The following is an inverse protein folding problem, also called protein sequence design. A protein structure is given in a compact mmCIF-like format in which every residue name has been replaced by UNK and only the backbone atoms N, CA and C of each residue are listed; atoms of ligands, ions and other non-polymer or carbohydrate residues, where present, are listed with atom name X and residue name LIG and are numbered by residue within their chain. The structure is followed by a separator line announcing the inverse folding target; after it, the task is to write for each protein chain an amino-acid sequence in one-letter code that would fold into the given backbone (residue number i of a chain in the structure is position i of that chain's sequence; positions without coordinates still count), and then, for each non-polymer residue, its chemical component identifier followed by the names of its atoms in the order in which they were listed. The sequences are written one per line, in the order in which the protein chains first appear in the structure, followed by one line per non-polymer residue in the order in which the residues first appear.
data_IF_831797891947
#
_entry.id   IF_831797891947
#
_cell.length_a   1.000
_cell.length_b   1.000
_cell.length_c   1.000
_cell.angle_alpha   90.00
_cell.angle_beta   90.00
_cell.angle_gamma   90.00
#
_symmetry.space_group_name_H-M   'P 1'
#
loop_
_entity.id
_entity.type
_entity.pdbx_description
1 polymer ?
#
# COMPACT_ATOMS: atom_id res chain seq x y z
N UNK A 1 -17.59 9.30 -9.33
CA UNK A 1 -16.40 9.24 -10.59
C UNK A 1 -15.18 9.13 -9.28
N UNK A 2 -14.67 10.24 -8.89
CA UNK A 2 -13.71 10.12 -7.97
C UNK A 2 -13.59 8.63 -7.13
N UNK A 3 -14.52 7.87 -6.49
CA UNK A 3 -14.62 6.21 -6.08
C UNK A 3 -14.32 5.66 -7.18
N UNK A 4 -14.50 5.67 -8.64
CA UNK A 4 -14.56 4.64 -9.99
C UNK A 4 -12.70 4.81 -10.14
N UNK A 5 -12.57 6.18 -10.08
CA UNK A 5 -10.57 6.15 -10.15
C UNK A 5 -9.81 5.96 -8.95
N UNK A 6 -9.98 6.18 -7.46
CA UNK A 6 -9.88 5.06 -6.44
C UNK A 6 -9.76 4.14 -6.53
N UNK A 7 -10.49 3.18 -7.18
CA UNK A 7 -10.90 1.82 -7.10
C UNK A 7 -10.26 1.22 -8.51
N UNK A 8 -9.71 2.24 -9.50
CA UNK A 8 -8.91 1.80 -10.46
C UNK A 8 -7.16 1.62 -9.89
N UNK A 9 -6.95 3.31 -9.18
CA UNK A 9 -5.71 2.90 -8.63
C UNK A 9 -5.00 2.22 -7.99
N UNK A 10 -5.80 1.88 -7.06
CA UNK A 10 -5.30 0.70 -6.13
C UNK A 10 -5.36 -0.59 -6.92
N UNK A 11 -6.47 -0.89 -7.63
CA UNK A 11 -6.40 -2.51 -8.30
C UNK A 11 -5.12 -2.01 -9.52
N UNK A 12 -4.77 -1.09 -9.85
CA UNK A 12 -3.40 -1.16 -10.39
C UNK A 12 -2.13 -1.60 -9.80
N UNK A 13 -2.36 -1.13 -8.26
CA UNK A 13 -1.02 -1.26 -7.11
C UNK A 13 -1.28 -2.59 -6.77
N UNK A 14 -2.47 -3.71 -7.34
CA UNK A 14 -2.19 -4.86 -7.13
C UNK A 14 -1.79 -5.59 -7.73
N UNK A 15 -2.34 -5.12 -9.20
CA UNK A 15 -2.21 -6.17 -10.09
C UNK A 15 -0.81 -6.85 -10.72
N UNK A 16 0.59 -5.60 -10.37
CA UNK A 16 2.07 -5.91 -10.95
C UNK A 16 1.95 -6.90 -9.92
N UNK A 17 2.06 -6.66 -8.75
CA UNK A 17 2.69 -8.01 -7.12
C UNK A 17 1.78 -9.48 -7.50
N UNK A 18 0.60 -8.96 -8.06
CA UNK A 18 -0.22 -10.51 -8.19
C UNK A 18 0.29 -11.13 -9.30
N UNK A 19 0.22 -10.54 -10.89
CA UNK A 19 0.80 -10.83 -12.07
C UNK A 19 2.50 -11.50 -11.64
N UNK A 20 3.18 -10.84 -11.08
CA UNK A 20 4.23 -11.42 -10.33
C UNK A 20 4.16 -12.76 -9.79
N UNK A 21 3.30 -13.62 -9.38
CA UNK A 21 2.95 -14.47 -8.44
C UNK A 21 3.69 -13.89 -6.56
N UNK A 22 3.27 -12.99 -6.26
CA UNK A 22 3.70 -12.06 -5.04
C UNK A 22 2.44 -12.72 -4.10
N UNK A 23 2.09 -12.14 -2.83
CA UNK A 23 1.04 -12.61 -1.47
C UNK A 23 0.36 -11.22 -1.54
N UNK A 24 -0.77 -10.87 -2.60
CA UNK A 24 -1.69 -9.93 -2.00
C UNK A 24 -2.82 -10.52 -1.18
N UNK A 25 -3.07 -9.86 -0.48
CA UNK A 25 -4.84 -10.25 0.48
C UNK A 25 -5.54 -9.28 0.30
N UNK A 26 -6.84 -9.06 0.61
CA UNK A 26 -7.85 -8.14 0.76
C UNK A 26 -8.18 -8.57 1.69
N UNK A 27 -8.49 -7.58 3.10
CA UNK A 27 -8.95 -8.06 4.09
C UNK A 27 -9.80 -6.31 4.28
N UNK A 28 -11.20 -6.31 4.22
CA UNK A 28 -12.30 -5.25 4.29
C UNK A 28 -11.97 -4.50 3.55
N UNK A 29 -10.94 -3.17 4.16
CA UNK A 29 -10.56 -1.78 3.68
C UNK A 29 -9.19 -1.71 3.67
N UNK A 30 -8.33 -3.00 3.18
CA UNK A 30 -6.82 -3.05 3.41
C UNK A 30 -6.61 -3.71 2.21
N UNK A 31 -5.97 -3.52 1.19
CA UNK A 31 -5.38 -4.22 0.42
C UNK A 31 -3.77 -4.30 0.95
N UNK A 32 -2.61 -5.89 1.67
CA UNK A 32 -2.01 -5.91 2.31
C UNK A 32 -0.95 -7.22 0.57
N UNK A 33 -0.01 -5.87 0.43
CA UNK A 33 0.88 -6.57 -0.47
C UNK A 33 2.06 -7.23 0.39
N UNK A 34 2.67 -8.43 -0.10
CA UNK A 34 3.63 -8.49 0.82
C UNK A 34 4.50 -10.08 -0.33
N UNK A 35 5.66 -9.15 -0.98
CA UNK A 35 6.40 -9.50 -1.53
C UNK A 35 7.46 -10.21 -1.06
N UNK A 36 7.59 -10.08 0.28
CA UNK A 36 9.12 -11.01 0.89
C UNK A 36 10.14 -10.19 0.88
N UNK A 37 10.21 -9.20 0.00
CA UNK A 37 11.50 -8.29 -0.09
C UNK A 37 11.83 -7.54 0.73
N UNK A 38 13.14 -7.45 1.27
CA UNK A 38 13.59 -6.65 2.28
C UNK A 38 13.52 -4.90 1.94
N UNK A 39 12.62 -4.62 1.47
CA UNK A 39 12.22 -2.89 1.42
C UNK A 39 10.87 -2.92 1.29
N UNK A 40 10.75 -1.43 2.17
CA UNK A 40 9.36 -1.32 2.27
C UNK A 40 8.54 -0.40 1.00
N UNK A 41 9.22 -0.51 0.03
CA UNK A 41 8.44 -0.02 -1.37
C UNK A 41 7.84 -1.51 -1.92
N UNK A 42 8.32 -2.67 -1.90
CA UNK A 42 7.69 -3.45 -2.43
C UNK A 42 6.52 -4.56 -1.23
N UNK A 43 6.36 -4.05 0.27
CA UNK A 43 5.67 -4.28 1.10
C UNK A 43 4.90 -3.35 1.22
N UNK A 44 3.63 -3.38 1.06
CA UNK A 44 2.80 -2.12 1.04
C UNK A 44 1.57 -2.74 2.31
N UNK A 45 0.98 -2.35 2.81
CA UNK A 45 -0.47 -2.13 3.44
C UNK A 45 -1.16 -0.51 2.81
N UNK A 46 -2.47 -0.86 2.13
CA UNK A 46 -2.85 0.47 1.90
C UNK A 46 -4.59 -0.02 2.46
N UNK A 47 -5.01 1.55 2.64
CA UNK A 47 -6.03 1.57 3.23
C UNK A 47 -6.44 2.02 4.86
N UNK A 48 -7.43 1.73 5.25
CA UNK A 48 -7.80 1.70 6.76
C UNK A 48 -8.13 0.90 7.31
N UNK A 49 -7.71 0.68 8.49
CA UNK A 49 -8.42 -0.34 8.98
C UNK A 49 -8.91 0.16 10.72
N UNK A 50 -9.82 -0.47 11.84
CA UNK A 50 -9.10 -0.71 13.15
C UNK A 50 -8.22 -0.39 13.69
N UNK A 51 -8.25 0.44 14.48
CA UNK A 51 -6.96 0.65 15.67
C UNK A 51 -6.37 -0.85 16.11
N UNK A 52 -7.21 -1.95 16.51
CA UNK A 52 -6.78 -2.78 17.07
C UNK A 52 -6.13 -4.11 16.38
N UNK A 53 -6.40 -3.33 14.80
CA UNK A 53 -5.93 -4.69 13.86
C UNK A 53 -4.25 -4.39 13.26
N UNK A 54 -3.80 -3.40 13.74
CA UNK A 54 -2.83 -2.71 13.62
C UNK A 54 -1.60 -3.59 13.88
N UNK A 55 -1.54 -3.82 15.22
CA UNK A 55 -0.67 -4.95 15.86
C UNK A 55 -0.60 -6.23 15.18
N UNK A 56 -1.59 -7.14 14.72
CA UNK A 56 -1.64 -8.25 13.46
C UNK A 56 -1.05 -7.98 12.49
N UNK A 57 -1.69 -6.67 11.67
CA UNK A 57 -0.87 -6.60 10.34
C UNK A 57 1.15 -5.92 10.83
N UNK A 58 1.39 -5.42 11.19
CA UNK A 58 2.75 -5.27 12.02
C UNK A 58 3.33 -6.82 12.17
N UNK A 59 2.28 -7.64 13.10
CA UNK A 59 3.24 -8.91 12.83
C UNK A 59 2.88 -9.81 11.61
N UNK A 60 2.42 -9.07 10.81
CA UNK A 60 2.48 -10.41 9.61
C UNK A 60 3.31 -10.16 9.15
N UNK A 61 4.11 -8.95 8.71
CA UNK A 61 5.42 -8.59 8.12
C UNK A 61 6.45 -9.07 8.93
N UNK A 62 6.77 -9.84 10.22
CA UNK A 62 7.39 -10.55 10.97
C UNK A 62 8.66 -9.86 10.56
N UNK A 63 9.44 -9.10 10.50
CA UNK A 63 11.35 -8.92 10.81
C UNK A 63 11.20 -8.16 9.38
N UNK A 64 10.68 -7.59 8.85
CA UNK A 64 10.14 -7.65 7.45
C UNK A 64 9.99 -5.36 7.13
N UNK A 65 11.05 -5.09 6.36
CA UNK A 65 10.01 -3.40 6.44
C UNK A 65 9.07 -3.44 5.71
N UNK A 66 8.24 -2.73 5.77
CA UNK A 66 7.00 -2.44 4.76
C UNK A 66 6.09 -1.10 5.30
N UNK A 67 5.79 -0.73 4.00
CA UNK A 67 5.31 0.97 3.93
C UNK A 67 3.71 0.44 4.18
N UNK A 68 3.00 1.79 4.76
CA UNK A 68 2.04 1.72 4.80
C UNK A 68 1.16 3.26 4.37
N UNK A 69 0.33 3.04 3.21
CA UNK A 69 -0.43 3.99 2.52
C UNK A 69 -1.96 4.02 3.13
N UNK A 70 -2.33 5.21 4.03
CA UNK A 70 -3.12 5.37 4.63
C UNK A 70 -4.09 6.59 4.03
N UNK A 71 -5.75 5.89 3.82
CA UNK A 71 -6.19 6.77 3.46
C UNK A 71 -6.82 8.21 4.16
N UNK A 72 -6.82 9.20 4.19
CA UNK A 72 -7.48 9.93 5.16
C UNK A 72 -8.09 9.78 6.73
N UNK A 73 -7.24 8.75 7.21
CA UNK A 73 -7.63 8.89 8.60
C UNK A 73 -6.21 9.17 9.65
N UNK A 74 -6.96 9.98 10.23
CA UNK A 74 -6.16 11.28 11.46
C UNK A 74 -5.58 9.94 13.14
N UNK A 75 -6.99 9.09 12.70
CA UNK A 75 -6.74 8.32 14.24
C UNK A 75 -5.64 6.99 13.62
N UNK A 76 -5.74 6.88 12.81
CA UNK A 76 -4.99 5.10 11.96
C UNK A 76 -3.64 6.14 11.97
N UNK A 77 -3.11 7.16 11.28
CA UNK A 77 -1.71 7.81 11.30
C UNK A 77 -1.35 8.14 12.57
N UNK A 78 -2.29 8.00 13.69
CA UNK A 78 -1.41 8.89 15.19
C UNK A 78 -1.07 7.05 15.74
N UNK A 79 -1.94 6.05 15.20
CA UNK A 79 -1.93 4.65 16.10
C UNK A 79 -0.49 4.40 15.63
N UNK A 80 -0.36 4.62 13.96
CA UNK A 80 0.82 4.01 13.37
C UNK A 80 2.08 4.59 14.39
N UNK A 81 1.94 6.12 14.64
CA UNK A 81 3.10 6.92 14.67
C UNK A 81 3.55 6.59 16.26
N UNK A 82 2.22 5.75 17.10
CA UNK A 82 2.88 4.98 18.62
C UNK A 82 3.41 3.73 18.30
N UNK A 83 2.91 2.96 17.18
CA UNK A 83 4.36 1.92 16.79
C UNK A 83 5.55 2.03 16.19
N UNK A 84 5.84 3.18 16.05
CA UNK A 84 7.37 3.68 15.74
C UNK A 84 7.24 4.32 13.98
N UNK A 85 6.04 4.21 13.26
CA UNK A 85 5.91 4.67 11.55
C UNK A 85 6.62 5.93 12.05
N UNK A 86 7.32 6.26 10.79
CA UNK A 86 7.42 7.98 10.33
C UNK A 86 6.69 8.15 8.82
N UNK A 87 6.07 9.61 9.26
CA UNK A 87 5.45 10.09 7.73
C UNK A 87 6.47 10.64 7.09
N UNK A 88 6.39 9.57 5.87
CA UNK A 88 8.06 10.05 4.80
C UNK A 88 7.32 10.94 3.84
N UNK A 89 5.63 10.99 3.69
CA UNK A 89 5.11 12.28 2.64
C UNK A 89 3.49 12.68 2.86
N UNK A 90 3.10 13.68 2.84
CA UNK A 90 1.82 14.19 3.23
C UNK A 90 1.04 14.19 2.01
N UNK A 91 1.57 14.22 0.60
CA UNK A 91 0.98 14.41 -0.68
C UNK A 91 0.78 13.95 -1.72
N UNK A 92 -0.31 13.61 -2.58
CA UNK A 92 -0.01 12.80 -3.91
C UNK A 92 0.75 13.17 -4.72
N UNK A 93 1.67 12.76 -5.72
CA UNK A 93 1.69 12.87 -7.08
C UNK A 93 2.12 11.40 -7.36
N UNK A 94 1.71 10.45 -8.39
CA UNK A 94 2.61 10.02 -9.02
C UNK A 94 2.33 10.41 -10.49
N UNK A 95 3.64 10.77 -11.55
CA UNK A 95 3.27 11.35 -12.99
C UNK A 95 4.18 10.18 -13.88
N UNK A 96 3.27 9.52 -14.88
CA UNK A 96 4.28 8.70 -15.44
C UNK A 96 4.39 9.36 -16.89
N UNK A 97 5.80 8.87 -17.46
CA UNK A 97 5.93 9.66 -19.20
C UNK A 97 5.57 8.02 -19.79
N UNK A 98 5.04 7.74 -20.79
CA UNK A 98 4.43 6.84 -21.44
C UNK A 98 5.15 6.40 -22.78
N UNK A 99 5.56 7.94 -23.12
CA UNK A 99 6.23 8.24 -24.76
C UNK A 99 6.85 6.77 -25.02
N UNK A 100 7.68 5.75 -24.14
CA UNK A 100 8.23 4.47 -24.52
C UNK A 100 7.40 3.49 -24.74
N UNK A 101 6.57 3.48 -24.63
CA UNK A 101 5.50 2.17 -24.57
C UNK A 101 4.88 2.80 -26.24
N UNK A 102 5.25 3.71 -26.76
CA UNK A 102 4.52 3.82 -28.08
C UNK A 102 5.50 3.71 -29.17
N UNK A 103 6.50 3.01 -28.96
CA UNK A 103 7.72 1.98 -29.71
C UNK A 103 7.16 0.43 -29.88
N UNK A 104 5.92 0.29 -30.06
CA UNK A 104 5.69 -1.01 -30.85
C UNK A 104 5.36 -0.51 -32.43
N UNK A 105 6.38 -0.76 -33.47
CA UNK A 105 6.40 -1.16 -34.45
C UNK A 105 5.94 -0.28 -35.20
#
# INVERSE_FOLDING_TARGET
MLEKIKQNTFGHFRYLPEAAGFNVKTDQNLTIINCGLGSSMFNIVCGNCYTEKVQNIVNEFECQPFAWWIIESKILSRKLLEHGFITETEGRAMLCDLRACLQTN
#
